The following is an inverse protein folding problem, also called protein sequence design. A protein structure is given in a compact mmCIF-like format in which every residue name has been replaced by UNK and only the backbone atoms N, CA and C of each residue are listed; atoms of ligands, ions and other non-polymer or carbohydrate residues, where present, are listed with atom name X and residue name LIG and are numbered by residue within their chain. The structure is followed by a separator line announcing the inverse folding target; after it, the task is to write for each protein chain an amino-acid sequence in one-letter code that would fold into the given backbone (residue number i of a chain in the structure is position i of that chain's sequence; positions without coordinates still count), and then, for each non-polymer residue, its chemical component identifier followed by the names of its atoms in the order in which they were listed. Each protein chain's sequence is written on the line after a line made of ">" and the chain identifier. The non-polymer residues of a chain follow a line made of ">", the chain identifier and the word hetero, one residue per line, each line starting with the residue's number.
data_IF_340140857513
#
_entry.id   IF_340140857513
#
_cell.length_a   1.000
_cell.length_b   1.000
_cell.length_c   1.000
_cell.angle_alpha   90.00
_cell.angle_beta   90.00
_cell.angle_gamma   90.00
#
_symmetry.space_group_name_H-M   'P 1'
#
loop_
_entity.id
_entity.type
_entity.pdbx_description
1 polymer ?
#
# COMPACT_ATOMS: atom_id res chain seq x y z
N UNK A 1 -9.61 -6.00 -15.21
CA UNK A 1 -9.59 -4.40 -15.89
C UNK A 1 -8.38 -4.11 -16.25
N UNK A 2 -8.25 -4.88 -17.80
CA UNK A 2 -7.05 -4.24 -18.52
C UNK A 2 -7.34 -3.19 -19.45
N UNK A 3 -7.19 -1.25 -18.70
CA UNK A 3 -7.53 -0.84 -19.49
C UNK A 3 -6.09 -0.01 -19.98
N UNK A 4 -5.84 -0.07 -21.07
CA UNK A 4 -5.18 0.88 -21.91
C UNK A 4 -5.68 2.49 -21.86
N UNK A 5 -4.75 3.13 -21.27
CA UNK A 5 -5.36 4.60 -20.78
C UNK A 5 -4.29 5.63 -22.08
N UNK A 6 -5.19 6.93 -22.61
CA UNK A 6 -3.90 7.88 -22.95
C UNK A 6 -4.56 7.74 -24.54
N UNK A 7 -3.79 8.27 -25.72
CA UNK A 7 -4.22 8.26 -26.83
C UNK A 7 -4.27 7.10 -27.68
N UNK A 8 -5.31 6.58 -27.76
CA UNK A 8 -4.73 5.02 -28.88
C UNK A 8 -5.28 5.04 -29.89
N UNK A 9 -5.01 6.43 -30.59
CA UNK A 9 -5.25 6.35 -32.23
C UNK A 9 -4.10 7.68 -32.57
N UNK A 10 -3.22 7.28 -33.67
CA UNK A 10 -2.10 8.18 -33.96
C UNK A 10 -2.35 8.20 -35.35
N UNK A 11 -1.69 9.57 -35.84
CA UNK A 11 -1.95 9.77 -37.36
C UNK A 11 -0.55 9.53 -37.49
N UNK A 12 0.26 9.08 -39.03
CA UNK A 12 1.46 8.68 -38.97
C UNK A 12 2.09 9.78 -39.45
N UNK A 13 2.58 10.50 -39.49
CA UNK A 13 3.76 12.04 -39.56
C UNK A 13 4.02 11.68 -41.31
N UNK A 14 4.86 12.53 -42.09
CA UNK A 14 5.28 12.50 -43.56
C UNK A 14 6.20 11.32 -43.82
N UNK A 15 6.88 11.09 -42.44
CA UNK A 15 7.87 10.50 -42.67
C UNK A 15 7.02 8.46 -42.34
N UNK A 16 5.76 8.27 -42.40
CA UNK A 16 5.27 7.16 -41.98
C UNK A 16 5.30 6.89 -40.98
N UNK A 17 5.36 7.47 -39.74
CA UNK A 17 5.77 7.26 -38.41
C UNK A 17 4.55 7.85 -37.18
N UNK A 18 3.93 6.70 -36.92
CA UNK A 18 2.67 6.96 -35.87
C UNK A 18 3.26 6.99 -34.59
N UNK A 19 3.33 8.06 -33.53
CA UNK A 19 3.86 8.32 -32.26
C UNK A 19 2.76 8.22 -31.07
N UNK A 20 2.57 7.47 -30.06
CA UNK A 20 2.22 7.11 -29.37
C UNK A 20 2.62 7.64 -27.89
N UNK A 21 2.82 8.85 -27.29
CA UNK A 21 3.54 9.62 -26.07
C UNK A 21 2.75 9.37 -24.79
N UNK A 22 1.49 9.27 -24.62
CA UNK A 22 0.82 9.28 -23.30
C UNK A 22 -0.14 7.84 -23.00
N UNK A 23 0.03 6.85 -23.65
CA UNK A 23 -0.22 5.22 -23.07
C UNK A 23 0.31 5.13 -21.90
N UNK A 24 -0.70 4.44 -20.97
CA UNK A 24 -0.68 3.88 -19.20
C UNK A 24 -1.36 2.73 -19.19
N UNK A 25 -0.65 2.37 -18.66
CA UNK A 25 -0.91 1.16 -17.99
C UNK A 25 -1.19 1.20 -16.73
N UNK A 26 -2.23 0.86 -15.69
CA UNK A 26 -2.25 0.64 -14.19
C UNK A 26 -1.85 -0.44 -13.47
N UNK A 27 -1.68 -1.25 -14.10
CA UNK A 27 -2.06 -2.66 -13.57
C UNK A 27 -0.57 -4.07 -13.90
N UNK A 28 -0.19 -4.56 -12.86
CA UNK A 28 0.78 -5.04 -13.11
C UNK A 28 0.65 -6.12 -13.51
N UNK A 29 1.30 -6.84 -14.77
CA UNK A 29 1.32 -7.74 -15.50
C UNK A 29 2.57 -7.88 -16.58
N UNK A 30 2.37 -9.11 -17.23
CA UNK A 30 3.02 -9.14 -19.00
C UNK A 30 2.48 -8.37 -19.93
N UNK A 31 2.64 -7.68 -20.90
CA UNK A 31 1.45 -7.38 -22.03
C UNK A 31 2.75 -7.10 -23.32
N UNK A 32 1.60 -7.06 -24.59
CA UNK A 32 1.88 -6.68 -25.28
C UNK A 32 1.10 -5.70 -26.29
N UNK A 33 1.28 -4.52 -27.12
CA UNK A 33 0.72 -3.83 -27.62
C UNK A 33 0.36 -4.24 -28.75
N UNK A 34 -0.58 -3.95 -29.16
CA UNK A 34 -1.64 -4.63 -30.67
C UNK A 34 -1.57 -3.08 -31.50
N UNK A 35 -0.92 -3.60 -32.88
CA UNK A 35 -1.27 -1.90 -33.46
C UNK A 35 -1.85 -2.69 -34.75
N UNK A 36 -3.12 -1.82 -34.95
CA UNK A 36 -3.33 -2.26 -36.34
C UNK A 36 -3.83 -0.78 -37.44
N UNK A 37 -3.81 -1.01 -38.64
CA UNK A 37 -4.29 0.11 -39.69
C UNK A 37 -5.89 -0.25 -39.71
N UNK A 38 -6.87 0.45 -40.16
CA UNK A 38 -7.98 0.23 -40.70
C UNK A 38 -7.87 -0.83 -42.49
N UNK A 39 -8.51 -1.84 -42.28
CA UNK A 39 -8.34 -2.22 -43.64
C UNK A 39 -6.50 -2.82 -44.00
N UNK A 40 -5.86 -2.73 -42.78
CA UNK A 40 -4.27 -2.93 -43.33
C UNK A 40 -4.03 -4.13 -42.02
N UNK A 41 -2.92 -4.35 -42.00
CA UNK A 41 -1.85 -5.59 -41.71
C UNK A 41 -2.13 -4.81 -39.92
N UNK A 42 -1.99 -6.08 -39.09
CA UNK A 42 -1.81 -5.78 -37.92
C UNK A 42 -0.43 -6.32 -36.85
N UNK A 43 0.22 -5.67 -36.13
CA UNK A 43 1.91 -6.04 -35.85
C UNK A 43 1.39 -5.57 -34.04
N UNK A 44 1.83 -6.62 -33.41
CA UNK A 44 2.68 -6.86 -32.07
C UNK A 44 3.94 -6.24 -31.65
N UNK A 45 3.84 -5.51 -30.66
CA UNK A 45 5.15 -4.96 -30.11
C UNK A 45 5.98 -6.38 -29.47
N UNK A 46 6.82 -6.46 -28.96
CA UNK A 46 7.57 -6.89 -28.09
C UNK A 46 6.94 -6.99 -26.81
N UNK A 47 7.07 -8.33 -25.89
CA UNK A 47 6.33 -8.39 -24.61
C UNK A 47 7.03 -7.35 -23.79
N UNK A 48 6.50 -6.43 -22.36
CA UNK A 48 7.21 -6.09 -21.63
C UNK A 48 6.59 -6.17 -20.38
N UNK A 49 7.33 -6.07 -18.99
CA UNK A 49 6.45 -6.35 -17.67
C UNK A 49 5.97 -4.49 -17.43
N UNK A 50 4.82 -4.56 -16.80
CA UNK A 50 4.18 -3.65 -16.07
C UNK A 50 4.52 -4.21 -14.44
N UNK A 51 5.51 -2.93 -14.12
CA UNK A 51 5.82 -3.71 -12.26
C UNK A 51 5.01 -2.82 -11.56
N UNK A 52 4.94 -3.28 -10.63
CA UNK A 52 4.10 -2.27 -9.35
C UNK A 52 5.09 -1.28 -9.40
N UNK A 53 4.33 0.09 -8.58
CA UNK A 53 5.11 1.04 -8.23
C UNK A 53 5.22 1.09 -6.41
N UNK A 54 6.61 2.36 -5.96
CA UNK A 54 6.67 2.68 -4.25
C UNK A 54 4.95 2.51 -4.04
N UNK A 55 5.11 2.91 -2.48
CA UNK A 55 4.32 2.77 -1.51
C UNK A 55 3.35 4.13 -1.87
N UNK A 56 2.32 4.44 -1.86
CA UNK A 56 1.38 5.82 -2.04
C UNK A 56 0.40 5.60 -1.34
N UNK A 57 0.17 4.38 -0.30
CA UNK A 57 -1.60 4.43 0.10
C UNK A 57 -1.38 3.72 0.83
N UNK A 58 -2.35 3.75 2.26
CA UNK A 58 -2.03 2.39 2.76
C UNK A 58 -3.73 2.26 3.56
N UNK A 59 -4.26 1.25 3.75
CA UNK A 59 -5.71 0.84 4.55
C UNK A 59 -5.56 -0.60 5.05
N UNK A 60 -6.86 -0.42 6.04
CA UNK A 60 -7.08 -1.91 6.96
C UNK A 60 -7.69 -2.79 6.00
N UNK A 61 -6.87 -4.14 6.45
CA UNK A 61 -7.03 -5.52 5.41
C UNK A 61 -8.38 -6.09 7.07
N UNK A 62 -7.73 -5.65 8.12
CA UNK A 62 -8.39 -6.35 8.87
C UNK A 62 -7.89 -5.05 10.25
N UNK A 63 -9.24 -4.57 10.67
CA UNK A 63 -9.46 -3.75 12.54
C UNK A 63 -8.52 -4.70 13.29
N UNK A 64 -8.11 -3.92 14.68
CA UNK A 64 -7.36 -4.58 15.44
C UNK A 64 -9.20 -4.57 16.61
N UNK A 65 -9.08 -5.51 16.93
CA UNK A 65 -10.54 -5.78 17.54
C UNK A 65 -10.25 -5.57 19.40
N UNK A 66 -11.90 -5.97 20.15
CA UNK A 66 -11.74 -5.51 21.53
C UNK A 66 -10.50 -6.60 21.67
N UNK A 67 -10.50 -5.61 23.63
CA UNK A 67 -9.45 -6.50 24.42
C UNK A 67 -9.79 -6.57 25.87
N UNK A 68 -9.27 -7.23 26.51
CA UNK A 68 -9.43 -7.18 27.96
C UNK A 68 -7.80 -6.75 28.53
N UNK A 69 -7.50 -5.96 29.18
CA UNK A 69 -6.43 -5.29 29.67
C UNK A 69 -5.71 -6.44 30.09
N UNK A 70 -4.50 -6.54 29.50
CA UNK A 70 -3.07 -7.17 29.75
C UNK A 70 -3.06 -8.73 29.12
N UNK A 71 -4.12 -8.08 27.91
CA UNK A 71 -4.46 -9.55 27.13
C UNK A 71 -4.45 -9.47 25.68
N UNK A 72 -4.00 -10.05 25.12
CA UNK A 72 -3.86 -10.00 23.42
C UNK A 72 -5.08 -9.60 22.69
N UNK A 73 -5.30 -8.68 22.17
CA UNK A 73 -6.50 -8.27 21.16
C UNK A 73 -7.07 -9.23 20.48
N UNK A 74 -8.43 -9.36 20.81
CA UNK A 74 -9.21 -10.59 20.06
C UNK A 74 -8.73 -10.57 18.35
N UNK A 75 -8.43 -9.34 17.90
CA UNK A 75 -8.37 -9.27 16.58
C UNK A 75 -7.17 -8.75 15.73
N UNK A 76 -6.26 -9.18 15.54
CA UNK A 76 -4.79 -8.25 15.40
C UNK A 76 -4.83 -7.96 14.08
N UNK A 77 -4.28 -6.57 14.23
CA UNK A 77 -4.14 -5.65 12.78
C UNK A 77 -3.48 -6.28 11.90
N UNK A 78 -4.07 -5.96 10.27
CA UNK A 78 -3.66 -6.14 9.56
C UNK A 78 -3.95 -4.64 8.08
N UNK A 79 -2.44 -4.46 7.76
CA UNK A 79 -2.56 -3.24 6.53
C UNK A 79 -1.79 -4.04 5.56
N UNK A 80 -2.92 -3.22 4.38
CA UNK A 80 -2.22 -2.84 3.01
C UNK A 80 -1.99 -1.73 2.09
N UNK A 81 -0.53 -1.97 1.50
CA UNK A 81 0.13 -0.70 0.95
C UNK A 81 -0.48 -0.64 -0.57
N UNK A 82 -0.33 0.20 -0.96
CA UNK A 82 -0.45 0.09 -2.64
C UNK A 82 -0.21 1.00 -3.10
N UNK A 83 0.44 1.27 -4.50
CA UNK A 83 1.13 2.10 -5.69
C UNK A 83 -0.11 3.03 -6.00
N UNK A 84 -0.27 3.83 -6.27
CA UNK A 84 -0.67 4.64 -7.02
C UNK A 84 -1.92 4.76 -8.01
N UNK A 85 -1.81 2.72 -8.67
CA UNK A 85 -2.37 2.39 -9.72
C UNK A 85 -3.15 1.63 -8.57
N UNK A 86 -3.42 1.55 -7.53
CA UNK A 86 -3.72 0.58 -6.55
C UNK A 86 -3.75 -0.96 -6.36
N UNK A 87 -2.13 -1.43 -7.18
CA UNK A 87 -1.30 -2.88 -6.86
C UNK A 87 -0.99 -2.84 -5.68
N UNK A 88 -0.71 -3.79 -5.10
CA UNK A 88 0.23 -4.29 -3.91
C UNK A 88 1.54 -3.33 -3.94
N UNK A 89 1.63 -2.52 -3.39
CA UNK A 89 2.80 -1.72 -3.65
C UNK A 89 4.48 -2.32 -3.30
N UNK A 90 5.09 -2.07 -4.53
CA UNK A 90 6.75 -2.11 -4.17
C UNK A 90 7.36 -1.83 -2.82
N UNK A 91 8.15 -2.81 -2.32
CA UNK A 91 8.48 -1.46 -1.23
C UNK A 91 8.61 -2.27 0.11
N UNK A 92 9.48 -2.50 0.89
CA UNK A 92 9.76 -2.79 2.14
C UNK A 92 10.17 -1.83 3.22
N UNK A 93 8.97 -1.28 3.49
CA UNK A 93 8.96 -0.15 4.52
C UNK A 93 8.95 -0.87 5.72
N UNK A 94 9.34 -0.49 6.89
CA UNK A 94 8.94 -0.35 8.35
C UNK A 94 7.66 0.28 8.47
N UNK A 95 6.39 -0.73 8.99
CA UNK A 95 5.73 0.18 9.82
C UNK A 95 5.44 0.32 10.70
N UNK A 96 5.41 1.52 11.83
CA UNK A 96 5.02 1.35 13.39
C UNK A 96 3.68 1.39 13.91
N UNK A 97 3.26 1.01 14.87
CA UNK A 97 1.78 1.12 15.23
C UNK A 97 2.21 1.71 16.73
N UNK A 98 1.41 2.23 17.04
CA UNK A 98 0.91 2.91 18.55
C UNK A 98 -0.15 3.08 18.89
N UNK A 99 -0.35 3.24 20.29
CA UNK A 99 -1.57 4.04 20.67
C UNK A 99 -1.97 5.37 19.90
N UNK A 100 -3.16 5.72 19.16
CA UNK A 100 -3.47 6.99 19.30
C UNK A 100 -4.14 7.77 20.06
N UNK A 101 -5.47 6.93 21.10
CA UNK A 101 -6.10 7.47 21.49
C UNK A 101 -6.33 6.22 22.53
N UNK A 102 -7.15 6.90 23.85
CA UNK A 102 -7.70 5.62 25.23
C UNK A 102 -6.89 5.46 26.47
N UNK A 103 -5.25 6.15 25.93
CA UNK A 103 -4.69 5.45 27.28
C UNK A 103 -4.07 3.98 27.52
N UNK A 104 -2.83 4.01 28.19
CA UNK A 104 -2.02 2.52 28.03
C UNK A 104 -0.79 2.45 26.92
N UNK A 105 -0.87 1.37 27.43
CA UNK A 105 0.95 0.87 26.93
C UNK A 105 0.71 -0.24 25.67
N UNK A 106 1.03 0.11 24.42
CA UNK A 106 0.91 -1.09 23.30
C UNK A 106 2.57 -1.91 23.30
N UNK A 107 2.11 -3.07 23.72
CA UNK A 107 3.12 -3.83 23.56
C UNK A 107 3.10 -5.07 22.52
N UNK A 108 4.58 -5.74 22.41
CA UNK A 108 4.33 -6.95 21.55
C UNK A 108 4.23 -6.95 19.95
N UNK A 109 4.00 -5.82 19.48
CA UNK A 109 3.86 -5.55 18.07
C UNK A 109 3.72 -4.58 17.00
N UNK A 110 4.72 -3.72 18.50
CA UNK A 110 5.33 -2.19 18.23
C UNK A 110 5.77 -1.96 16.45
N UNK A 111 6.24 -2.81 15.83
CA UNK A 111 6.70 -2.77 14.31
C UNK A 111 5.83 -3.71 13.51
N UNK A 112 6.28 -3.81 12.39
CA UNK A 112 6.06 -4.96 11.47
C UNK A 112 6.52 -4.68 10.39
N UNK A 113 7.14 -5.63 9.15
CA UNK A 113 7.34 -5.36 8.19
C UNK A 113 6.45 -5.67 6.82
N UNK A 114 6.25 -5.34 5.60
CA UNK A 114 5.70 -6.00 4.58
C UNK A 114 7.02 -6.59 3.52
N UNK A 115 6.50 -8.23 3.65
CA UNK A 115 7.35 -9.19 2.60
C UNK A 115 7.37 -8.49 1.29
N UNK A 116 8.46 -8.43 0.81
CA UNK A 116 8.81 -8.21 -0.84
C UNK A 116 7.55 -8.34 -1.30
N UNK A 117 7.05 -7.85 -2.28
CA UNK A 117 5.98 -7.82 -3.72
C UNK A 117 4.38 -8.28 -2.83
N UNK A 118 4.29 -7.96 -1.81
CA UNK A 118 2.96 -8.55 -1.07
C UNK A 118 2.28 -7.75 -0.76
N UNK A 119 2.67 -6.18 -0.35
CA UNK A 119 2.03 -5.06 0.17
C UNK A 119 1.57 -4.99 1.46
N UNK A 120 1.46 -6.23 1.90
CA UNK A 120 0.56 -6.95 3.10
C UNK A 120 1.92 -6.82 4.72
N UNK A 121 1.12 -6.08 5.78
CA UNK A 121 1.67 -6.31 6.86
C UNK A 121 0.72 -6.56 7.68
N UNK A 122 1.15 -7.84 8.35
CA UNK A 122 0.53 -8.56 9.57
C UNK A 122 0.99 -7.78 11.15
N UNK A 123 0.23 -7.19 11.75
CA UNK A 123 1.06 -7.21 13.18
C UNK A 123 0.66 -8.15 14.18
N UNK A 124 1.34 -9.29 14.70
CA UNK A 124 1.07 -9.75 15.99
C UNK A 124 1.35 -9.65 17.40
N UNK A 125 0.53 -10.78 18.10
CA UNK A 125 1.34 -9.77 19.78
C UNK A 125 0.34 -8.76 20.16
N UNK A 126 -0.19 -7.92 19.77
CA UNK A 126 -0.56 -6.73 20.08
C UNK A 126 -1.36 -7.07 21.33
N UNK A 127 -1.10 -6.34 22.49
CA UNK A 127 -1.50 -6.44 23.67
C UNK A 127 -1.39 -5.31 24.06
N UNK A 128 -2.16 -4.48 25.23
CA UNK A 128 -2.40 -3.27 25.88
C UNK A 128 -2.74 -3.60 27.24
N UNK A 129 -1.53 -2.73 27.86
CA UNK A 129 -2.11 -2.77 29.17
C UNK A 129 -2.22 -1.62 30.17
N UNK A 130 -2.27 -1.33 31.08
CA UNK A 130 -2.89 -0.01 31.69
C UNK A 130 -4.11 0.52 30.96
N UNK A 131 -4.68 1.84 32.03
CA UNK A 131 -5.42 2.64 31.75
C UNK A 131 -7.04 2.31 32.05
N UNK A 132 -7.95 3.38 32.13
CA UNK A 132 -9.62 3.68 32.50
C UNK A 132 -9.92 2.08 31.45
N UNK A 133 -11.11 1.68 31.38
CA UNK A 133 -11.51 0.46 30.53
C UNK A 133 -12.40 1.90 29.29
N UNK A 134 -12.15 1.59 27.83
CA UNK A 134 -13.16 2.50 27.42
C UNK A 134 -12.07 2.48 26.15
N UNK A 135 -12.65 3.29 25.00
CA UNK A 135 -12.55 3.31 23.38
C UNK A 135 -10.97 3.62 23.42
N UNK A 136 -10.45 2.81 22.56
CA UNK A 136 -8.88 3.28 22.13
C UNK A 136 -9.16 2.98 20.59
N UNK A 137 -7.95 3.94 20.04
CA UNK A 137 -7.37 3.55 18.21
C UNK A 137 -6.04 3.77 18.27
N UNK A 138 -5.97 2.81 17.44
CA UNK A 138 -4.40 2.46 17.05
C UNK A 138 -4.18 3.63 15.97
N UNK A 139 -2.92 4.14 15.47
CA UNK A 139 -2.36 5.11 14.65
C UNK A 139 -1.09 3.70 13.88
N UNK A 140 -1.70 3.74 12.52
CA UNK A 140 0.03 3.09 11.95
C UNK A 140 0.62 3.79 11.13
N UNK A 141 2.29 3.94 10.81
CA UNK A 141 3.11 5.00 10.35
C UNK A 141 4.03 4.39 9.46
N UNK A 142 4.23 4.40 8.29
CA UNK A 142 5.45 4.29 7.47
C UNK A 142 6.36 5.07 8.45
N UNK A 143 7.93 4.28 8.23
CA UNK A 143 8.99 4.92 8.59
C UNK A 143 9.87 4.54 7.71
N UNK A 144 10.70 5.62 7.12
CA UNK A 144 12.06 5.37 6.12
C UNK A 144 12.57 4.47 7.35
N UNK A 145 13.76 3.14 6.18
CA UNK A 145 14.75 2.77 6.89
C UNK A 145 16.01 3.54 7.07
N UNK A 146 15.95 3.91 8.20
CA UNK A 146 16.91 4.48 9.19
C UNK A 146 17.02 5.32 10.69
N UNK A 147 15.22 5.47 10.85
CA UNK A 147 14.90 5.94 12.27
C UNK A 147 14.39 4.90 12.93
N UNK A 148 15.12 4.22 13.48
CA UNK A 148 15.60 3.36 14.63
C UNK A 148 15.88 3.73 15.73
N UNK A 149 14.96 4.48 16.79
CA UNK A 149 14.92 4.67 18.20
C UNK A 149 14.55 6.04 18.46
N UNK A 150 13.87 6.32 19.68
CA UNK A 150 12.75 6.98 20.42
C UNK A 150 12.16 8.04 19.80
N UNK A 151 10.64 7.34 19.70
CA UNK A 151 9.38 7.78 19.90
C UNK A 151 8.85 9.39 19.56
N UNK A 152 9.39 9.28 18.54
CA UNK A 152 8.77 11.18 17.28
C UNK A 152 9.51 10.71 16.24
N UNK A 153 8.44 10.06 15.13
CA UNK A 153 8.82 10.26 13.73
C UNK A 153 8.51 11.94 13.14
N UNK A 154 9.55 12.23 12.95
CA UNK A 154 10.29 13.48 12.09
C UNK A 154 10.98 13.54 10.63
N UNK A 155 9.87 13.40 10.01
CA UNK A 155 10.76 13.38 8.17
C UNK A 155 9.38 13.16 7.41
N UNK A 156 9.95 13.49 6.18
CA UNK A 156 8.43 13.85 5.31
C UNK A 156 7.73 13.03 4.60
N UNK A 157 6.28 12.16 4.15
CA UNK A 157 5.36 11.47 4.14
C UNK A 157 5.18 10.62 4.29
N UNK A 158 5.12 10.66 6.07
CA UNK A 158 4.37 9.62 6.79
C UNK A 158 3.36 8.95 6.14
N UNK A 159 2.85 8.64 5.58
CA UNK A 159 1.67 7.54 5.65
C UNK A 159 1.00 7.32 7.03
N UNK A 160 -0.25 7.97 7.37
CA UNK A 160 -0.37 7.55 8.55
C UNK A 160 -2.20 7.00 8.55
N UNK A 161 -2.34 6.01 9.05
CA UNK A 161 -3.76 5.26 9.06
C UNK A 161 -3.89 5.01 10.41
N UNK A 162 -5.25 5.33 10.60
CA UNK A 162 -5.97 5.22 12.16
C UNK A 162 -7.30 4.08 12.22
N UNK A 163 -6.70 3.49 13.10
CA UNK A 163 -7.97 2.28 13.18
C UNK A 163 -9.88 2.93 13.26
N UNK A 164 -10.55 2.12 13.31
CA UNK A 164 -12.14 1.69 13.74
C UNK A 164 -11.40 2.06 15.54
N UNK A 165 -12.17 2.34 16.03
CA UNK A 165 -12.56 2.24 17.65
C UNK A 165 -12.73 1.08 17.93
N UNK A 166 -12.30 0.26 19.03
CA UNK A 166 -12.34 -0.51 19.80
C UNK A 166 -12.26 -0.68 21.28
N UNK A 167 -12.54 -1.47 22.00
CA UNK A 167 -12.67 -1.42 23.64
C UNK A 167 -11.79 -2.32 24.37
N UNK A 168 -10.92 -1.95 25.07
CA UNK A 168 -10.08 -2.47 26.43
C UNK A 168 -10.72 -2.17 27.83
#
# INVERSE_FOLDING_TARGET
>A
KNALYGTVAAIADSTGVARFTDLTLSVVGNYSLAFSIPGGPSVESDHFMVTTGPVATMSYIQQPGDAVDGTLLTVQPVVKLMDLGGNNAKGSPWLHIALRSGGGTLSGCDKAFAPEDSGVVTFSGCVITGGASGDRTLVVQTVEQGNVLTGTITGNEILSLVSAPFVV
#
